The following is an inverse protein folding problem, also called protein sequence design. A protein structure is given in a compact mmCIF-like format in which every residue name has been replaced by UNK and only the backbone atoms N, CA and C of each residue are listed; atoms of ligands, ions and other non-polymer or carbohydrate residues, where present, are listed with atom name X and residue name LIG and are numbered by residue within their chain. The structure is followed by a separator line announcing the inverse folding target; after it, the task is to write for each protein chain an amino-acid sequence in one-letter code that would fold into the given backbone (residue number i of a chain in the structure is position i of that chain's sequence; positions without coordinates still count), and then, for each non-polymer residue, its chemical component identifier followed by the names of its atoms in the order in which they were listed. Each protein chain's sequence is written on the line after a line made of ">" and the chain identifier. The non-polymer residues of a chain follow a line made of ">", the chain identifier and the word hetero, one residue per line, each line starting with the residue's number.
data_IF_496781688652
#
_entry.id   IF_496781688652
#
_cell.length_a   1.000
_cell.length_b   1.000
_cell.length_c   1.000
_cell.angle_alpha   90.00
_cell.angle_beta   90.00
_cell.angle_gamma   90.00
#
_symmetry.space_group_name_H-M   'P 1'
#
loop_
_entity.id
_entity.type
_entity.pdbx_description
1 polymer ?
#
# COMPACT_ATOMS: atom_id res chain seq x y z
N UNK A 1 -15.04 -5.36 -16.30
CA UNK A 1 -13.69 -5.87 -16.29
C UNK A 1 -12.17 -5.15 -16.37
N UNK A 2 -12.48 -3.89 -16.16
CA UNK A 2 -11.40 -3.51 -14.87
C UNK A 2 -11.72 -1.83 -14.80
N UNK A 3 -11.68 -2.12 -13.78
CA UNK A 3 -13.03 -0.70 -13.43
C UNK A 3 -12.24 0.05 -11.80
N UNK A 4 -10.83 -0.70 -11.54
CA UNK A 4 -10.14 -0.09 -10.24
C UNK A 4 -9.19 -0.38 -11.20
N UNK A 5 -8.19 1.21 -10.77
CA UNK A 5 -7.15 1.55 -10.81
C UNK A 5 -6.36 0.59 -10.36
N UNK A 6 -6.44 0.62 -9.00
CA UNK A 6 -5.23 -0.06 -7.93
C UNK A 6 -5.23 -1.91 -8.78
N UNK A 7 -6.14 -2.39 -9.97
CA UNK A 7 -5.71 -3.47 -10.01
C UNK A 7 -4.69 -3.52 -11.69
N UNK A 8 -4.73 -2.63 -11.97
CA UNK A 8 -3.80 -2.18 -13.10
C UNK A 8 -2.25 -2.10 -12.82
N UNK A 9 -2.46 -0.87 -11.37
CA UNK A 9 -0.88 -0.64 -10.94
C UNK A 9 -0.69 -1.94 -9.94
N UNK A 10 -1.60 -2.52 -9.63
CA UNK A 10 -0.52 -3.73 -9.13
C UNK A 10 0.02 -5.39 -10.19
N UNK A 11 -0.98 -5.55 -11.50
CA UNK A 11 -0.17 -5.96 -12.33
C UNK A 11 0.93 -5.49 -12.88
N UNK A 12 1.01 -4.02 -12.79
CA UNK A 12 2.58 -3.66 -13.44
C UNK A 12 3.27 -3.76 -12.44
N UNK A 13 3.31 -3.91 -11.37
CA UNK A 13 4.40 -4.02 -10.18
C UNK A 13 4.87 -5.70 -10.09
N UNK A 14 3.40 -6.35 -10.12
CA UNK A 14 4.39 -7.87 -10.63
C UNK A 14 4.67 -8.76 -11.55
N UNK A 15 4.33 -7.81 -12.69
CA UNK A 15 5.21 -7.86 -13.90
C UNK A 15 6.63 -7.34 -13.55
N UNK A 16 6.86 -5.91 -13.48
CA UNK A 16 8.07 -5.41 -13.13
C UNK A 16 8.98 -5.99 -11.90
N UNK A 17 8.31 -6.79 -10.86
CA UNK A 17 9.30 -7.90 -10.03
C UNK A 17 9.26 -9.02 -10.65
N UNK A 18 8.33 -9.41 -11.32
CA UNK A 18 8.90 -10.87 -11.96
C UNK A 18 10.29 -11.13 -13.17
N UNK A 19 9.74 -9.85 -13.96
CA UNK A 19 10.94 -9.24 -15.02
C UNK A 19 12.37 -9.04 -14.48
N UNK A 20 12.66 -8.66 -12.94
CA UNK A 20 13.30 -8.19 -12.25
C UNK A 20 13.76 -9.48 -11.60
N UNK A 21 13.64 -10.37 -11.05
CA UNK A 21 13.63 -11.92 -10.24
C UNK A 21 14.58 -12.67 -11.46
N UNK A 22 13.74 -12.53 -12.72
CA UNK A 22 14.17 -13.70 -13.42
C UNK A 22 15.42 -13.17 -14.15
N UNK A 23 15.63 -11.81 -14.53
CA UNK A 23 16.79 -11.17 -15.17
C UNK A 23 18.14 -10.65 -14.07
N UNK A 24 17.58 -10.88 -13.02
CA UNK A 24 18.44 -10.81 -11.75
C UNK A 24 19.80 -10.05 -11.80
N UNK A 25 20.21 -8.98 -12.61
CA UNK A 25 21.10 -8.49 -12.68
C UNK A 25 21.30 -6.73 -12.80
N UNK A 26 22.34 -5.80 -11.72
CA UNK A 26 22.48 -6.13 -10.92
C UNK A 26 21.62 -6.38 -9.69
N UNK A 27 21.64 -7.42 -8.44
CA UNK A 27 20.69 -7.80 -7.77
C UNK A 27 20.44 -6.53 -6.47
N UNK A 28 19.16 -5.87 -6.54
CA UNK A 28 18.99 -5.00 -5.47
C UNK A 28 17.63 -5.46 -4.27
N UNK A 29 18.62 -6.01 -4.12
CA UNK A 29 17.45 -7.19 -2.56
C UNK A 29 16.35 -5.86 -1.91
N UNK A 30 17.04 -4.62 -1.84
CA UNK A 30 15.99 -3.60 -0.92
C UNK A 30 14.84 -3.35 -1.91
N UNK A 31 15.22 -3.08 -3.31
CA UNK A 31 13.94 -2.80 -4.27
C UNK A 31 13.43 -3.87 -3.98
N UNK A 32 13.87 -5.10 -4.28
CA UNK A 32 12.34 -6.36 -4.73
C UNK A 32 11.77 -6.65 -3.22
N UNK A 33 12.10 -6.47 -2.18
CA UNK A 33 11.51 -6.79 -0.84
C UNK A 33 10.43 -5.25 -0.96
N UNK A 34 11.26 -3.78 -1.17
CA UNK A 34 9.86 -2.93 -1.17
C UNK A 34 8.81 -2.94 -1.75
N UNK A 35 9.09 -3.85 -2.99
CA UNK A 35 8.16 -4.26 -3.79
C UNK A 35 7.33 -5.32 -3.96
N UNK A 36 8.02 -6.71 -3.10
CA UNK A 36 6.77 -7.58 -2.31
C UNK A 36 6.02 -7.07 -1.53
N UNK A 37 6.46 -6.15 -0.35
CA UNK A 37 5.69 -5.47 0.63
C UNK A 37 4.81 -4.66 -0.05
N UNK A 38 4.72 -4.36 -1.09
CA UNK A 38 4.07 -3.02 -1.48
C UNK A 38 2.46 -4.12 -2.69
N UNK A 39 3.28 -5.17 -3.27
CA UNK A 39 2.14 -6.07 -3.93
C UNK A 39 1.60 -6.55 -2.44
N UNK A 40 1.94 -6.84 -1.54
CA UNK A 40 1.06 -7.67 -0.59
C UNK A 40 0.08 -6.89 0.34
N UNK A 41 0.59 -5.32 0.40
CA UNK A 41 -0.36 -4.09 1.06
C UNK A 41 -1.73 -3.73 -0.22
N UNK A 42 -0.89 -4.06 -1.27
CA UNK A 42 -2.32 -3.47 -2.30
C UNK A 42 -3.75 -5.11 -2.55
N UNK A 43 -2.75 -6.48 -2.15
CA UNK A 43 -3.75 -7.55 -2.35
C UNK A 43 -4.52 -7.39 -0.85
N UNK A 44 -3.82 -6.94 0.52
CA UNK A 44 -4.63 -7.05 1.49
C UNK A 44 -5.72 -5.81 1.45
N UNK A 45 -5.62 -4.45 0.97
CA UNK A 45 -6.44 -3.39 1.02
C UNK A 45 -7.54 -3.84 -0.22
N UNK A 46 -7.22 -4.44 -0.95
CA UNK A 46 -8.60 -4.90 -2.20
C UNK A 46 -9.25 -5.81 -0.95
N UNK A 47 -8.25 -7.01 -0.86
CA UNK A 47 -9.38 -8.07 0.24
C UNK A 47 -10.27 -7.43 1.32
N UNK A 48 -9.48 -6.24 1.82
CA UNK A 48 -10.19 -5.90 3.00
C UNK A 48 -11.27 -4.45 2.57
N UNK A 49 -11.58 -3.70 1.63
CA UNK A 49 -12.63 -3.37 0.77
C UNK A 49 -13.35 -4.26 0.29
N UNK A 50 -13.21 -5.35 -0.06
CA UNK A 50 -14.36 -6.03 -0.40
C UNK A 50 -14.95 -6.85 0.54
N UNK A 51 -14.13 -6.71 1.76
CA UNK A 51 -14.73 -7.18 3.04
C UNK A 51 -16.14 -6.51 3.89
N UNK A 52 -15.12 -5.04 4.05
CA UNK A 52 -16.18 -4.02 4.37
C UNK A 52 -17.20 -3.53 3.76
N UNK A 53 -17.02 -3.62 2.14
CA UNK A 53 -18.38 -3.78 1.32
C UNK A 53 -19.42 -4.81 1.60
N UNK A 54 -18.93 -5.93 1.56
CA UNK A 54 -19.89 -6.83 2.17
C UNK A 54 -20.29 -7.63 3.54
N UNK A 55 -19.73 -7.07 4.57
CA UNK A 55 -19.86 -7.10 5.85
C UNK A 55 -20.26 -5.95 6.29
N UNK A 56 -20.83 -5.64 7.79
CA UNK A 56 -21.04 -4.17 8.08
C UNK A 56 -19.89 -4.28 9.16
N UNK A 57 -18.54 -4.07 9.01
CA UNK A 57 -16.84 -4.08 9.96
C UNK A 57 -17.60 -2.98 11.01
N UNK A 58 -16.96 -3.32 12.25
CA UNK A 58 -17.09 -2.34 13.35
C UNK A 58 -16.16 -0.83 12.73
N UNK A 59 -16.55 0.27 12.67
CA UNK A 59 -15.33 1.17 12.67
C UNK A 59 -14.36 1.17 13.76
N UNK A 60 -14.25 0.45 14.34
CA UNK A 60 -12.97 0.17 15.56
C UNK A 60 -11.90 -0.90 14.89
N UNK A 61 -12.84 -1.95 14.28
CA UNK A 61 -11.97 -2.80 13.62
C UNK A 61 -11.12 -1.63 12.15
N UNK A 62 -11.78 -1.35 11.36
CA UNK A 62 -11.62 -0.35 10.37
C UNK A 62 -10.54 0.56 10.77
N UNK A 63 -10.44 1.04 12.11
CA UNK A 63 -9.68 2.05 12.32
C UNK A 63 -8.20 1.61 12.99
N UNK A 64 -8.44 0.40 13.39
CA UNK A 64 -6.91 -0.49 13.74
C UNK A 64 -6.19 -1.09 12.26
N UNK A 65 -7.16 -1.36 11.41
CA UNK A 65 -6.24 -1.73 9.92
C UNK A 65 -5.78 -1.01 9.34
N UNK A 66 -6.75 0.89 9.53
CA UNK A 66 -6.11 1.57 8.50
C UNK A 66 -4.50 2.27 9.83
N UNK A 67 -4.82 2.49 10.85
CA UNK A 67 -3.33 2.55 11.63
C UNK A 67 -2.28 1.87 11.53
N UNK A 68 -2.84 0.50 11.51
CA UNK A 68 -1.77 -0.23 10.91
C UNK A 68 -0.83 -0.44 9.42
N UNK A 69 -1.56 0.12 8.83
CA UNK A 69 -1.40 0.47 7.21
C UNK A 69 -0.52 1.83 7.28
N UNK A 70 -1.17 2.52 8.04
CA UNK A 70 0.05 4.38 8.17
C UNK A 70 1.34 3.70 9.15
N UNK A 71 1.29 2.82 9.90
CA UNK A 71 2.65 2.47 11.03
C UNK A 71 3.71 1.56 9.81
N UNK A 72 3.00 0.79 8.77
CA UNK A 72 3.96 0.68 7.47
C UNK A 72 4.37 1.22 6.87
N UNK A 73 3.87 2.36 6.24
CA UNK A 73 4.25 3.77 5.68
C UNK A 73 5.41 4.19 6.61
N UNK A 74 4.95 4.33 7.44
CA UNK A 74 5.98 5.52 8.41
C UNK A 74 7.42 5.03 8.38
N UNK A 75 7.04 3.08 8.77
CA UNK A 75 8.53 2.45 8.55
C UNK A 75 8.95 2.21 7.39
N UNK A 76 8.60 2.52 6.17
CA UNK A 76 9.09 2.38 4.91
C UNK A 76 9.55 3.77 4.84
N UNK A 77 9.30 4.85 4.96
CA UNK A 77 9.82 6.09 4.91
C UNK A 77 10.86 5.95 5.51
N UNK A 78 10.98 6.25 6.76
CA UNK A 78 12.31 6.61 7.66
C UNK A 78 13.41 5.25 7.20
N UNK A 79 13.21 4.03 6.35
CA UNK A 79 13.77 2.59 6.03
C UNK A 79 14.62 2.96 4.21
N UNK A 80 14.07 3.94 4.04
CA UNK A 80 13.81 4.74 2.39
C UNK A 80 15.38 6.14 2.78
N UNK A 81 15.05 6.71 3.76
CA UNK A 81 16.18 7.56 4.27
C UNK A 81 17.47 6.97 4.78
N UNK A 82 17.26 5.96 5.66
CA UNK A 82 18.16 5.57 6.05
C UNK A 82 19.30 4.47 5.13
N UNK A 83 18.26 3.92 4.00
CA UNK A 83 19.02 2.96 2.86
C UNK A 83 20.14 3.61 2.10
N UNK A 84 21.01 2.92 1.26
CA UNK A 84 21.84 3.35 0.63
C UNK A 84 21.77 3.64 -1.24
N UNK A 85 20.26 3.17 -1.18
CA UNK A 85 19.29 3.20 -2.68
C UNK A 85 19.52 4.49 -3.47
N UNK A 86 19.90 4.23 -4.60
CA UNK A 86 19.94 5.74 -5.32
C UNK A 86 18.57 6.42 -5.26
N UNK A 87 18.75 8.26 -5.05
CA UNK A 87 17.40 9.10 -4.72
C UNK A 87 16.23 8.55 -6.03
N UNK A 88 16.91 8.10 -7.41
CA UNK A 88 15.60 7.50 -8.28
C UNK A 88 14.97 6.75 -7.45
N UNK A 89 15.50 5.44 -7.10
CA UNK A 89 14.52 4.51 -6.32
C UNK A 89 13.74 5.19 -5.03
N UNK A 90 14.59 5.81 -4.20
CA UNK A 90 13.97 6.33 -3.21
C UNK A 90 12.84 7.39 -3.38
N UNK A 91 12.97 7.74 -4.87
CA UNK A 91 11.51 9.00 -5.18
C UNK A 91 10.65 8.26 -5.73
N UNK A 92 10.70 7.17 -6.27
CA UNK A 92 9.52 6.16 -6.63
C UNK A 92 8.88 5.42 -5.77
N UNK A 93 9.69 4.85 -4.55
CA UNK A 93 8.99 4.59 -3.43
C UNK A 93 8.32 5.04 -2.22
N UNK A 94 8.82 6.53 -2.53
CA UNK A 94 8.24 7.45 -2.14
C UNK A 94 6.59 7.87 -2.43
N UNK A 95 6.80 7.97 -3.54
CA UNK A 95 5.41 8.25 -4.67
C UNK A 95 4.52 7.04 -4.31
N UNK A 96 5.00 5.68 -4.19
CA UNK A 96 4.28 4.49 -3.90
C UNK A 96 3.61 5.03 -2.38
N UNK A 97 4.42 5.62 -0.96
CA UNK A 97 4.28 5.57 0.07
C UNK A 97 3.07 6.86 -0.24
N UNK A 98 3.32 7.45 -0.68
CA UNK A 98 2.29 8.97 -0.31
C UNK A 98 0.60 8.70 -0.88
N UNK A 99 1.10 7.50 -2.07
CA UNK A 99 -0.47 7.19 -2.07
C UNK A 99 -1.26 6.51 -1.66
N UNK A 100 0.04 5.82 -0.76
CA UNK A 100 -0.96 4.85 0.53
C UNK A 100 -1.30 5.61 1.59
N UNK A 101 -0.68 6.53 1.64
CA UNK A 101 -1.06 7.57 3.09
C UNK A 101 -2.45 8.60 2.54
N UNK A 102 -2.24 9.15 1.34
CA UNK A 102 -3.09 9.85 0.89
C UNK A 102 -4.92 8.98 0.97
N UNK A 103 -4.45 7.70 0.20
CA UNK A 103 -5.85 6.71 0.47
C UNK A 103 -6.11 6.55 1.95
N UNK A 104 -5.18 6.27 2.84
CA UNK A 104 -5.41 6.27 4.13
C UNK A 104 -6.38 7.36 5.04
N UNK A 105 -5.60 8.43 4.39
CA UNK A 105 -6.38 10.12 5.00
C UNK A 105 -7.93 10.03 4.21
N UNK A 106 -8.29 9.37 3.24
CA UNK A 106 -9.51 9.26 2.86
C UNK A 106 -10.22 8.28 3.55
N UNK A 107 -9.63 7.32 3.86
CA UNK A 107 -10.62 5.95 4.44
C UNK A 107 -10.69 6.61 5.95
N UNK A 108 -9.63 7.20 7.13
CA UNK A 108 -10.31 7.80 8.01
C UNK A 108 -11.32 8.77 7.68
N UNK A 109 -11.16 9.65 6.92
CA UNK A 109 -12.50 10.32 6.67
C UNK A 109 -13.67 9.72 6.77
N UNK A 110 -13.50 8.66 5.87
CA UNK A 110 -15.03 7.83 5.76
C UNK A 110 -15.25 8.01 7.21
N UNK A 111 -14.83 6.94 7.93
CA UNK A 111 -14.86 5.90 9.20
C UNK A 111 -15.20 7.02 9.78
N UNK A 112 -14.65 8.34 10.04
CA UNK A 112 -15.32 9.76 11.19
C UNK A 112 -16.44 9.67 10.49
N UNK A 113 -16.94 9.96 9.08
CA UNK A 113 -18.23 10.43 8.83
C UNK A 113 -19.16 9.37 9.01
N UNK A 114 -19.33 8.48 8.85
CA UNK A 114 -19.96 6.92 9.52
C UNK A 114 -20.07 6.80 10.46
N UNK A 115 -19.44 7.28 11.52
CA UNK A 115 -19.32 7.26 13.31
C UNK A 115 -20.49 8.48 13.47
N UNK A 116 -20.33 9.56 12.79
CA UNK A 116 -21.66 11.12 12.96
C UNK A 116 -22.39 10.71 13.03
N UNK A 117 -22.92 9.84 11.72
CA UNK A 117 -24.13 9.36 11.70
C UNK A 117 -24.95 8.45 12.21
N UNK A 118 -24.26 7.58 12.99
CA UNK A 118 -24.82 6.58 13.44
C UNK A 118 -25.31 7.37 15.36
N UNK A 119 -24.87 8.55 15.48
CA UNK A 119 -24.86 9.03 16.83
C UNK A 119 -25.75 9.99 16.75
#
# INVERSE_FOLDING_TARGET
>A
MLKNPIFLILIIFLATLTVRIVYNNPPHYIYDWLMGIYSIRLIGRTLYEKYQNKHRTSNVTDTIVEVIMVMISLGIILFLFMSQETWMHKLLFLIGESYFLIYSGYTFKEIILKNKEVN
#
